data_IF_345125235427
#
_entry.id   IF_345125235427
#
_cell.length_a   1.000
_cell.length_b   1.000
_cell.length_c   1.000
_cell.angle_alpha   90.00
_cell.angle_beta   90.00
_cell.angle_gamma   90.00
#
_symmetry.space_group_name_H-M   'P 1'
#
loop_
_entity.id
_entity.type
_entity.pdbx_description
1 polymer ?
#
# COMPACT_ATOMS: atom_id res chain seq x y z
N UNK A 1 -28.16 12.51 22.29
CA UNK A 1 -27.42 11.83 23.51
C UNK A 1 -26.46 10.68 23.11
N UNK A 2 -25.43 10.83 23.72
CA UNK A 2 -24.22 9.53 23.23
C UNK A 2 -24.50 8.31 23.72
N UNK A 3 -24.63 7.68 22.63
CA UNK A 3 -25.25 6.25 22.94
C UNK A 3 -23.75 5.14 22.96
N UNK A 4 -23.85 4.11 24.42
CA UNK A 4 -22.51 3.24 24.51
C UNK A 4 -22.97 1.79 23.50
N UNK A 5 -22.28 0.98 23.29
CA UNK A 5 -22.13 -0.05 22.33
C UNK A 5 -23.24 -0.91 22.26
N UNK A 6 -24.30 -0.85 21.17
CA UNK A 6 -25.28 -1.53 21.12
C UNK A 6 -25.13 -2.25 19.72
N UNK A 7 -26.00 -3.38 19.68
CA UNK A 7 -26.32 -4.48 18.74
C UNK A 7 -26.86 -3.47 17.26
N UNK A 8 -27.63 -2.29 17.66
CA UNK A 8 -27.69 -1.78 16.70
C UNK A 8 -27.16 -1.04 15.51
N UNK A 9 -25.47 -1.03 16.05
CA UNK A 9 -24.44 -0.19 15.47
C UNK A 9 -23.65 -1.69 15.08
N UNK A 10 -24.05 -2.64 14.83
CA UNK A 10 -23.30 -3.96 14.30
C UNK A 10 -22.55 -3.14 12.75
N UNK A 11 -21.79 -3.13 12.51
CA UNK A 11 -21.13 -3.05 10.74
C UNK A 11 -21.45 -1.52 10.32
N UNK A 12 -21.64 -1.23 11.47
CA UNK A 12 -21.67 0.79 11.10
C UNK A 12 -20.72 0.95 10.02
N UNK A 13 -19.13 0.75 10.70
CA UNK A 13 -18.31 1.34 9.51
C UNK A 13 -17.90 0.71 8.40
N UNK A 14 -17.87 -0.24 8.08
CA UNK A 14 -18.24 -1.23 6.75
C UNK A 14 -19.32 -0.98 5.98
N UNK A 15 -20.84 -0.41 6.77
CA UNK A 15 -21.65 0.22 5.34
C UNK A 15 -21.36 1.27 5.33
N UNK A 16 -20.51 2.14 6.51
CA UNK A 16 -20.74 3.93 5.92
C UNK A 16 -19.14 4.54 4.69
N UNK A 17 -18.51 3.11 4.91
CA UNK A 17 -17.16 3.33 3.71
C UNK A 17 -17.42 2.99 2.20
N UNK A 18 -17.37 4.02 1.42
CA UNK A 18 -17.60 3.89 -0.72
C UNK A 18 -16.87 2.10 -0.73
N UNK A 19 -17.86 1.41 -1.37
CA UNK A 19 -17.35 0.28 -1.79
C UNK A 19 -16.78 0.51 -3.47
N UNK A 20 -14.90 0.52 -3.03
CA UNK A 20 -13.88 0.52 -3.77
C UNK A 20 -14.44 -0.95 -4.48
N UNK A 21 -13.93 -1.14 -5.35
CA UNK A 21 -14.11 -2.34 -6.42
C UNK A 21 -12.27 -2.58 -6.79
N UNK A 22 -12.04 -3.92 -7.13
CA UNK A 22 -10.57 -4.10 -6.79
C UNK A 22 -10.27 -3.86 -8.53
N UNK A 23 -9.33 -2.99 -8.34
CA UNK A 23 -8.13 -2.69 -9.84
C UNK A 23 -8.06 -4.00 -10.45
N UNK A 24 -8.02 -4.37 -11.65
CA UNK A 24 -7.41 -5.27 -12.47
C UNK A 24 -5.56 -4.98 -12.14
N UNK A 25 -5.11 -6.31 -11.67
CA UNK A 25 -3.60 -6.39 -11.74
C UNK A 25 -3.23 -7.48 -12.60
N UNK A 26 -2.07 -7.68 -13.09
CA UNK A 26 -1.21 -8.78 -13.96
C UNK A 26 -1.36 -9.70 -12.83
N UNK A 27 -1.26 -11.05 -13.42
CA UNK A 27 -1.20 -11.99 -12.23
C UNK A 27 0.31 -12.34 -11.96
N UNK A 28 0.15 -12.22 -10.39
CA UNK A 28 1.95 -12.77 -9.83
C UNK A 28 2.19 -14.23 -10.36
N UNK A 29 3.33 -14.27 -11.00
CA UNK A 29 3.92 -15.20 -11.28
C UNK A 29 3.76 -16.61 -9.48
N UNK A 30 3.86 -17.36 -9.48
CA UNK A 30 3.64 -18.51 -8.59
C UNK A 30 4.76 -19.37 -7.99
N UNK A 31 4.98 -20.09 -7.02
CA UNK A 31 5.75 -20.74 -6.94
C UNK A 31 7.33 -20.92 -6.81
N UNK A 32 8.10 -21.43 -7.60
CA UNK A 32 10.02 -20.45 -7.69
C UNK A 32 9.99 -19.66 -8.56
N UNK A 33 9.30 -18.70 -9.56
CA UNK A 33 9.21 -18.01 -9.85
C UNK A 33 8.81 -16.89 -9.08
N UNK A 34 8.03 -16.79 -8.20
CA UNK A 34 7.72 -15.78 -7.38
C UNK A 34 8.77 -15.54 -6.08
N UNK A 35 9.08 -17.06 -5.85
CA UNK A 35 10.55 -16.63 -4.72
C UNK A 35 11.98 -16.68 -5.19
N UNK A 36 12.33 -16.27 -6.42
CA UNK A 36 12.76 -15.64 -7.27
C UNK A 36 13.59 -14.30 -7.35
N UNK A 37 11.86 -13.97 -7.53
CA UNK A 37 11.35 -11.96 -7.79
C UNK A 37 11.62 -11.14 -6.15
N UNK A 38 10.97 -12.39 -5.24
CA UNK A 38 11.15 -11.70 -3.59
C UNK A 38 12.56 -11.42 -3.40
N UNK A 39 13.31 -12.77 -3.80
CA UNK A 39 14.75 -12.60 -3.38
C UNK A 39 15.46 -11.59 -4.12
N UNK A 40 15.22 -11.36 -5.68
CA UNK A 40 15.86 -9.95 -6.31
C UNK A 40 15.57 -9.22 -5.88
N UNK A 41 14.40 -8.58 -5.35
CA UNK A 41 13.52 -7.67 -4.78
C UNK A 41 14.61 -7.00 -3.42
N UNK A 42 14.29 -8.09 -2.73
CA UNK A 42 15.04 -7.92 -1.23
C UNK A 42 16.16 -8.03 -1.41
N UNK A 43 17.22 -8.88 -1.38
CA UNK A 43 18.30 -8.44 -1.13
C UNK A 43 19.73 -7.99 -2.39
N UNK A 44 19.00 -8.44 -3.64
CA UNK A 44 19.84 -7.84 -4.98
C UNK A 44 19.56 -6.38 -5.25
N UNK A 45 18.19 -6.05 -5.45
CA UNK A 45 17.86 -4.50 -6.10
C UNK A 45 18.25 -3.38 -4.86
N UNK A 46 17.27 -4.46 -3.65
CA UNK A 46 17.42 -3.09 -2.28
C UNK A 46 19.12 -2.55 -2.03
N UNK A 47 19.84 -3.50 -2.15
CA UNK A 47 21.43 -3.55 -1.79
C UNK A 47 21.91 -2.21 -2.59
N UNK A 48 21.52 -2.64 -4.04
CA UNK A 48 22.25 -1.10 -5.00
C UNK A 48 21.33 0.28 -5.24
N UNK A 49 20.34 0.10 -4.95
CA UNK A 49 19.29 1.11 -5.09
C UNK A 49 19.08 1.81 -3.83
N UNK A 50 19.30 2.12 -2.25
CA UNK A 50 19.07 3.66 -1.47
C UNK A 50 19.88 3.64 -0.80
N UNK A 51 20.29 5.37 -0.51
CA UNK A 51 19.33 6.42 -0.60
C UNK A 51 20.20 7.19 -1.34
N UNK A 52 19.94 7.55 -3.36
CA UNK A 52 20.45 8.91 -3.55
C UNK A 52 19.36 9.33 -4.59
N UNK A 53 18.27 8.16 -5.18
CA UNK A 53 16.97 8.77 -5.61
C UNK A 53 16.25 9.22 -4.54
N UNK A 54 15.99 8.81 -3.18
CA UNK A 54 14.94 9.51 -2.78
C UNK A 54 15.03 10.89 -2.33
N UNK A 55 16.55 11.64 -2.34
CA UNK A 55 16.64 13.08 -1.86
C UNK A 55 16.62 14.02 -3.06
N UNK A 56 16.05 13.46 -4.32
CA UNK A 56 16.35 14.69 -5.65
C UNK A 56 15.06 15.03 -5.58
N UNK A 57 14.03 14.59 -5.27
CA UNK A 57 12.52 14.72 -5.94
C UNK A 57 11.91 15.38 -4.41
N UNK A 58 12.08 16.36 -3.64
CA UNK A 58 11.42 17.20 -2.52
C UNK A 58 12.63 18.33 -2.56
N UNK A 59 12.51 18.86 -3.38
CA UNK A 59 12.70 20.72 -3.72
C UNK A 59 11.38 21.52 -3.73
N UNK A 60 11.22 22.29 -2.08
CA UNK A 60 9.81 22.59 -2.14
C UNK A 60 9.49 23.42 -3.06
N UNK A 61 8.57 23.45 -3.30
CA UNK A 61 7.57 24.44 -3.58
C UNK A 61 7.37 26.13 -2.91
N UNK A 62 8.28 26.74 -3.03
CA UNK A 62 8.42 28.30 -2.52
C UNK A 62 7.16 29.04 -3.65
N UNK A 63 6.89 30.11 -2.90
CA UNK A 63 6.07 30.68 -3.51
C UNK A 63 6.59 32.51 -3.51
N UNK A 64 6.20 32.54 -5.05
CA UNK A 64 6.37 33.97 -5.45
C UNK A 64 5.16 34.32 -6.05
#
# INVERSE_FOLDING_TARGET
>A
GKVHGSLARAGKVRGQTPKVAKQEKKKKPRGRAHKRMQYTRRFVTAGMLSPILFSLDLAPLLPV
#
